data_IF_263721224942
#
_entry.id   IF_263721224942
#
_cell.length_a   1.000
_cell.length_b   1.000
_cell.length_c   1.000
_cell.angle_alpha   90.00
_cell.angle_beta   90.00
_cell.angle_gamma   90.00
#
_symmetry.space_group_name_H-M   'P 1'
#
loop_
_entity.id
_entity.type
_entity.pdbx_description
1 polymer ?
#
# COMPACT_ATOMS: atom_id res chain seq x y z
N UNK A 1 3.56 5.07 -61.27
CA UNK A 1 3.99 4.30 -61.76
C UNK A 1 5.51 4.09 -60.77
N UNK A 2 6.18 2.79 -61.06
CA UNK A 2 6.72 1.96 -59.84
C UNK A 2 5.89 1.02 -58.78
N UNK A 3 5.97 -0.10 -59.60
CA UNK A 3 6.58 -1.54 -58.86
C UNK A 3 6.39 -1.84 -57.54
N UNK A 4 5.05 -3.04 -57.44
CA UNK A 4 4.95 -4.56 -56.96
C UNK A 4 6.53 -4.63 -56.50
N UNK A 5 6.37 -5.84 -55.85
CA UNK A 5 6.76 -7.48 -55.40
C UNK A 5 6.78 -7.97 -54.72
N UNK A 6 5.55 -9.25 -53.96
CA UNK A 6 5.77 -9.97 -52.81
C UNK A 6 7.03 -10.36 -52.87
N UNK A 7 7.12 -11.54 -51.55
CA UNK A 7 6.31 -12.67 -51.30
C UNK A 7 7.09 -13.73 -49.99
N UNK A 8 6.41 -14.12 -49.57
CA UNK A 8 6.44 -15.21 -47.97
C UNK A 8 7.56 -16.52 -48.58
N UNK A 9 7.91 -16.89 -47.41
CA UNK A 9 8.06 -18.53 -47.34
C UNK A 9 8.31 -18.65 -45.93
N UNK A 10 7.69 -20.11 -45.45
CA UNK A 10 8.06 -21.24 -44.27
C UNK A 10 8.89 -22.19 -44.22
N UNK A 11 9.43 -22.75 -43.17
CA UNK A 11 9.45 -24.02 -43.05
C UNK A 11 10.68 -24.73 -43.47
N UNK A 12 11.25 -25.57 -42.93
CA UNK A 12 11.86 -26.58 -42.73
C UNK A 12 13.14 -27.10 -41.79
N UNK A 13 13.32 -28.44 -41.19
CA UNK A 13 14.62 -29.02 -40.31
C UNK A 13 15.14 -29.97 -41.17
N UNK A 14 16.68 -30.01 -41.00
CA UNK A 14 16.94 -31.50 -41.06
C UNK A 14 18.39 -31.44 -40.42
N UNK A 15 18.52 -32.90 -39.48
CA UNK A 15 19.55 -32.96 -38.87
C UNK A 15 20.85 -34.17 -39.60
N UNK A 16 21.81 -33.80 -39.54
CA UNK A 16 23.14 -34.47 -40.09
C UNK A 16 23.96 -34.48 -38.79
N UNK A 17 24.45 -35.70 -38.66
CA UNK A 17 25.38 -36.21 -37.66
C UNK A 17 26.61 -36.66 -38.24
N UNK A 18 27.78 -36.41 -37.57
CA UNK A 18 29.54 -37.19 -37.93
C UNK A 18 30.16 -37.56 -36.64
N UNK A 19 30.92 -38.68 -36.66
CA UNK A 19 31.94 -39.24 -35.57
C UNK A 19 33.16 -38.31 -35.22
N UNK A 20 33.60 -38.29 -33.94
CA UNK A 20 34.92 -39.52 -34.18
C UNK A 20 35.30 -39.47 -32.72
N UNK A 21 36.53 -39.79 -31.98
CA UNK A 21 36.18 -40.86 -31.03
C UNK A 21 37.34 -40.70 -29.79
N UNK A 22 37.00 -41.21 -28.66
CA UNK A 22 37.73 -41.29 -27.19
C UNK A 22 39.13 -40.95 -26.91
N UNK A 23 39.04 -40.40 -25.97
CA UNK A 23 40.36 -39.90 -24.81
C UNK A 23 40.15 -40.23 -23.49
N UNK A 24 40.04 -41.74 -22.63
CA UNK A 24 39.89 -41.85 -21.46
C UNK A 24 41.20 -41.29 -21.09
N UNK A 25 40.95 -40.76 -19.68
CA UNK A 25 42.09 -40.23 -18.51
C UNK A 25 41.16 -40.39 -17.28
N UNK A 26 41.50 -41.45 -16.48
CA UNK A 26 41.26 -41.35 -14.95
C UNK A 26 41.10 -40.24 -14.10
N UNK A 27 40.68 -39.78 -13.87
CA UNK A 27 40.31 -38.80 -12.02
C UNK A 27 39.73 -38.87 -11.23
N UNK A 28 40.62 -39.91 -10.42
CA UNK A 28 40.06 -40.07 -9.08
C UNK A 28 39.24 -38.61 -8.55
N UNK A 29 37.86 -39.08 -8.17
CA UNK A 29 37.54 -38.34 -7.59
C UNK A 29 37.16 -38.53 -6.01
N UNK A 30 37.60 -37.86 -5.68
CA UNK A 30 37.84 -38.25 -4.08
C UNK A 30 36.15 -38.10 -3.40
N UNK A 31 36.02 -38.93 -2.46
CA UNK A 31 35.02 -38.75 -1.80
C UNK A 31 34.79 -37.62 -1.17
N UNK A 32 33.94 -36.68 -1.49
CA UNK A 32 33.21 -35.59 -0.57
C UNK A 32 32.23 -36.14 0.42
N UNK A 33 32.75 -36.12 1.71
CA UNK A 33 31.91 -36.14 2.79
C UNK A 33 30.92 -35.18 2.94
N UNK A 34 29.55 -35.64 1.98
CA UNK A 34 28.48 -34.52 2.30
C UNK A 34 28.06 -34.70 3.86
N UNK A 35 28.70 -33.50 4.78
CA UNK A 35 27.82 -33.70 6.35
C UNK A 35 26.20 -33.40 5.79
N UNK A 36 25.24 -34.22 6.16
CA UNK A 36 23.90 -33.54 6.43
C UNK A 36 23.44 -31.97 6.99
N UNK A 37 23.72 -31.55 5.46
CA UNK A 37 22.84 -30.15 5.96
C UNK A 37 21.45 -30.50 6.88
N UNK A 38 21.09 -30.43 7.91
CA UNK A 38 20.47 -30.25 8.54
C UNK A 38 18.88 -29.34 7.70
N UNK A 39 18.15 -29.75 7.64
CA UNK A 39 17.17 -29.06 6.07
C UNK A 39 16.70 -27.84 7.46
N UNK A 40 16.79 -26.45 7.17
CA UNK A 40 16.14 -26.05 7.37
C UNK A 40 15.13 -25.87 7.53
N UNK A 41 14.16 -26.12 8.38
CA UNK A 41 12.62 -26.44 7.85
C UNK A 41 12.47 -24.66 7.63
N UNK A 42 11.74 -24.66 6.40
CA UNK A 42 10.96 -23.20 5.65
C UNK A 42 10.57 -22.78 6.69
N UNK A 43 10.09 -21.46 7.60
CA UNK A 43 9.31 -20.56 8.14
C UNK A 43 8.06 -20.41 7.44
N UNK A 44 7.38 -21.02 7.01
CA UNK A 44 5.93 -21.42 6.64
C UNK A 44 4.97 -20.86 7.64
N UNK A 45 5.41 -19.75 8.17
CA UNK A 45 3.90 -19.46 8.99
C UNK A 45 3.70 -18.48 7.94
N UNK A 46 2.57 -18.73 6.91
CA UNK A 46 1.84 -18.03 6.29
C UNK A 46 1.16 -17.31 7.08
N UNK A 47 0.59 -16.01 6.23
CA UNK A 47 -0.24 -15.09 7.29
C UNK A 47 -1.59 -15.87 7.86
N UNK A 48 -1.54 -14.97 9.11
CA UNK A 48 -3.25 -15.85 9.79
C UNK A 48 -4.08 -14.54 10.20
N UNK A 49 -4.77 -14.74 9.72
CA UNK A 49 -5.82 -13.67 10.32
C UNK A 49 -6.02 -14.05 11.85
N UNK A 50 -5.90 -13.06 12.98
CA UNK A 50 -5.54 -13.20 13.85
C UNK A 50 -6.64 -11.92 14.60
N UNK A 51 -7.54 -10.94 13.63
CA UNK A 51 -8.90 -10.11 14.30
C UNK A 51 -9.67 -9.29 13.21
N UNK A 52 -10.82 -9.89 13.49
CA UNK A 52 -11.56 -8.46 12.64
C UNK A 52 -12.62 -7.70 13.33
N UNK A 53 -13.01 -6.70 12.87
CA UNK A 53 -13.48 -5.57 13.86
C UNK A 53 -14.64 -5.05 12.92
N UNK A 54 -16.09 -4.83 13.14
CA UNK A 54 -16.99 -4.14 12.44
C UNK A 54 -17.13 -3.05 12.73
N UNK A 55 -17.20 -1.67 12.44
CA UNK A 55 -17.53 -0.58 13.27
C UNK A 55 -19.12 -0.07 12.81
N UNK A 56 -19.38 0.58 14.31
CA UNK A 56 -20.89 0.28 14.98
C UNK A 56 -21.65 1.12 13.47
N UNK A 57 -21.10 1.96 12.29
CA UNK A 57 -21.47 3.09 12.17
C UNK A 57 -22.62 1.69 10.21
N UNK A 58 -21.61 0.72 10.48
CA UNK A 58 -22.50 0.15 9.30
C UNK A 58 -22.46 0.41 8.08
N UNK A 59 -21.41 0.97 7.87
CA UNK A 59 -21.27 1.84 6.47
C UNK A 59 -20.54 1.04 5.32
N UNK A 60 -20.00 1.24 4.36
CA UNK A 60 -18.92 0.72 3.69
C UNK A 60 -17.28 1.86 4.47
N UNK A 61 -16.32 1.10 4.28
CA UNK A 61 -14.98 1.27 4.73
C UNK A 61 -14.28 1.17 3.26
N UNK A 62 -13.76 2.80 3.27
CA UNK A 62 -13.33 3.00 1.60
C UNK A 62 -11.91 3.35 1.67
N UNK A 63 -11.43 4.01 2.68
CA UNK A 63 -10.01 3.81 2.82
C UNK A 63 -9.49 3.44 3.78
N UNK A 64 -8.05 2.95 4.01
CA UNK A 64 -7.25 2.74 4.84
C UNK A 64 -6.16 3.31 4.80
N UNK A 65 -5.02 3.48 6.00
CA UNK A 65 -4.17 4.26 5.76
C UNK A 65 -3.16 4.05 7.03
N UNK A 66 -1.94 2.94 7.03
CA UNK A 66 -1.14 2.76 8.20
C UNK A 66 -0.08 4.05 8.22
N UNK A 67 0.11 4.19 9.89
CA UNK A 67 1.40 5.00 9.79
C UNK A 67 2.21 4.86 9.63
N UNK A 68 3.66 5.99 8.60
CA UNK A 68 4.63 5.37 8.31
C UNK A 68 5.60 6.78 8.32
N UNK A 69 4.51 7.34 8.77
CA UNK A 69 5.61 8.87 8.96
C UNK A 69 6.72 9.33 10.25
N UNK A 70 6.39 8.51 11.00
CA UNK A 70 6.54 8.07 12.60
C UNK A 70 6.84 6.64 13.11
N UNK A 71 7.90 6.58 12.96
CA UNK A 71 8.30 4.85 13.66
C UNK A 71 8.04 4.85 14.70
N UNK A 72 7.54 5.55 15.58
CA UNK A 72 7.10 5.46 17.03
C UNK A 72 5.75 5.55 17.54
N UNK A 73 5.27 5.17 16.27
CA UNK A 73 4.11 5.98 16.08
C UNK A 73 3.54 4.82 15.02
N UNK A 74 3.92 3.71 14.41
CA UNK A 74 3.72 3.12 13.08
C UNK A 74 2.36 2.07 13.65
N UNK A 75 1.99 1.13 14.95
CA UNK A 75 0.81 0.67 15.54
C UNK A 75 -0.28 1.50 15.01
N UNK A 76 -0.27 3.24 14.65
CA UNK A 76 -1.50 3.58 14.06
C UNK A 76 -1.69 3.74 12.83
N UNK A 77 -3.16 3.27 12.66
CA UNK A 77 -3.70 3.11 11.52
C UNK A 77 -5.27 3.33 11.47
N UNK A 78 -5.21 4.44 10.37
CA UNK A 78 -7.16 5.24 10.28
C UNK A 78 -7.99 4.54 9.28
N UNK A 79 -8.88 4.47 9.02
CA UNK A 79 -9.62 4.16 8.51
C UNK A 79 -11.18 4.97 7.74
N UNK A 80 -11.13 5.48 6.71
CA UNK A 80 -12.34 6.37 6.83
C UNK A 80 -13.70 5.80 5.74
N UNK A 81 -14.82 5.92 6.15
CA UNK A 81 -15.84 5.48 5.79
C UNK A 81 -17.14 6.19 6.53
N UNK A 82 -18.43 6.40 5.77
CA UNK A 82 -19.18 7.40 6.22
C UNK A 82 -18.97 8.60 6.53
N UNK A 83 -19.42 9.85 7.15
CA UNK A 83 -18.97 11.26 7.36
C UNK A 83 -17.78 10.85 8.66
N UNK A 84 -17.42 9.58 8.85
CA UNK A 84 -15.98 9.30 9.57
C UNK A 84 -14.82 8.88 9.64
N UNK A 85 -14.39 9.38 10.33
CA UNK A 85 -12.55 8.87 10.24
C UNK A 85 -11.87 8.37 11.71
N UNK A 86 -11.79 6.84 11.48
CA UNK A 86 -11.52 6.20 13.06
C UNK A 86 -10.42 5.72 12.87
N UNK A 87 -9.40 6.18 14.34
CA UNK A 87 -7.71 5.90 14.13
C UNK A 87 -7.81 4.65 15.50
N UNK A 88 -6.95 3.61 14.98
CA UNK A 88 -6.62 2.74 15.57
C UNK A 88 -5.59 2.59 15.91
N UNK A 89 -5.34 1.98 17.36
CA UNK A 89 -3.95 1.12 18.12
C UNK A 89 -4.29 0.09 17.80
N UNK A 90 -2.64 -0.63 17.28
CA UNK A 90 -2.59 -1.93 16.66
C UNK A 90 -1.56 -2.39 17.97
N UNK A 91 -1.78 -2.91 18.91
CA UNK A 91 -1.01 -4.15 19.58
C UNK A 91 -0.06 -5.49 19.28
N UNK A 92 1.04 -5.70 20.02
CA UNK A 92 2.31 -6.55 19.17
C UNK A 92 1.62 -8.03 19.14
N UNK A 93 0.30 -8.16 20.47
CA UNK A 93 -0.32 -9.52 20.44
C UNK A 93 -1.75 -9.28 19.47
N UNK A 94 -1.37 -9.02 18.22
CA UNK A 94 -2.36 -8.19 17.49
C UNK A 94 -3.87 -7.78 17.70
N UNK A 95 -3.99 -7.04 19.25
CA UNK A 95 -4.85 -6.30 19.45
C UNK A 95 -5.39 -5.01 18.56
N UNK A 96 -6.49 -4.33 18.86
CA UNK A 96 -6.55 -3.30 17.63
C UNK A 96 -8.10 -2.92 18.51
N UNK A 97 -7.33 -1.66 19.30
CA UNK A 97 -8.14 -0.61 19.99
C UNK A 97 -8.32 0.57 19.40
N UNK A 98 -9.82 1.39 19.37
CA UNK A 98 -10.07 2.64 18.72
C UNK A 98 -9.69 3.79 19.81
N UNK A 99 -8.63 4.45 19.40
CA UNK A 99 -7.73 5.16 20.13
C UNK A 99 -8.88 6.99 19.90
N UNK A 100 -9.45 6.99 18.32
CA UNK A 100 -10.00 8.38 18.27
C UNK A 100 -11.17 7.81 16.87
N UNK A 101 -11.89 8.49 16.99
CA UNK A 101 -13.28 8.79 15.95
C UNK A 101 -13.66 10.04 16.14
N UNK A 102 -13.11 10.66 14.47
CA UNK A 102 -14.01 11.88 14.11
C UNK A 102 -15.29 11.38 13.44
N UNK A 103 -16.06 12.89 13.41
CA UNK A 103 -17.35 12.34 12.98
C UNK A 103 -17.68 13.71 12.40
N UNK A 104 -17.58 13.94 10.93
CA UNK A 104 -17.82 15.31 10.27
C UNK A 104 -19.12 16.05 10.81
N UNK A 105 -19.22 16.99 11.17
CA UNK A 105 -20.34 18.07 11.64
C UNK A 105 -21.44 17.72 10.03
N UNK A 106 -20.78 17.89 9.08
CA UNK A 106 -22.11 17.33 7.53
C UNK A 106 -21.60 15.82 7.38
N UNK A 107 -23.52 15.69 8.09
CA UNK A 107 -24.19 13.97 7.79
C UNK A 107 -23.94 13.74 6.14
N UNK A 108 -24.05 14.75 5.44
CA UNK A 108 -23.73 14.24 3.81
C UNK A 108 -22.53 13.81 3.57
N UNK A 109 -21.75 14.26 4.15
CA UNK A 109 -20.19 13.50 4.14
C UNK A 109 -20.45 12.40 3.94
N UNK A 110 -19.28 11.91 3.14
CA UNK A 110 -18.86 10.67 3.06
C UNK A 110 -17.13 10.48 2.54
N UNK A 111 -16.37 10.04 3.34
CA UNK A 111 -15.06 10.26 3.60
C UNK A 111 -14.48 8.27 2.49
N UNK A 112 -13.86 9.02 1.31
CA UNK A 112 -13.35 8.24 0.65
C UNK A 112 -11.18 7.55 0.84
N UNK A 113 -10.92 8.82 1.41
CA UNK A 113 -9.42 8.24 1.26
C UNK A 113 -9.10 8.95 2.60
N UNK A 114 -7.63 8.67 3.32
CA UNK A 114 -7.04 9.40 3.98
C UNK A 114 -5.63 9.14 4.30
N UNK A 115 -5.15 10.53 4.47
CA UNK A 115 -3.43 10.23 4.39
C UNK A 115 -2.73 10.82 5.82
N UNK A 116 -1.71 9.85 6.33
CA UNK A 116 -1.27 10.25 7.44
C UNK A 116 0.18 11.52 7.00
N UNK A 117 0.39 12.49 8.18
CA UNK A 117 1.58 13.37 8.60
C UNK A 117 2.00 13.94 9.56
N UNK A 118 2.52 14.26 9.67
CA UNK A 118 3.19 14.99 11.49
C UNK A 118 2.98 16.54 11.58
N UNK A 119 2.83 17.15 12.18
CA UNK A 119 2.58 18.54 12.91
C UNK A 119 4.39 18.81 12.84
N UNK A 120 5.05 20.07 12.15
CA UNK A 120 6.35 20.11 11.49
C UNK A 120 7.02 20.57 13.33
N UNK A 121 6.30 21.37 14.33
CA UNK A 121 6.45 21.77 15.54
C UNK A 121 6.28 20.39 16.19
N UNK A 122 5.19 20.29 16.96
CA UNK A 122 4.87 19.13 18.12
C UNK A 122 5.07 17.60 17.50
N UNK A 123 5.29 17.48 16.68
CA UNK A 123 5.41 16.23 15.87
C UNK A 123 4.44 15.32 16.12
N UNK A 124 2.74 15.65 16.39
CA UNK A 124 1.96 15.04 16.77
C UNK A 124 1.18 14.35 15.03
N UNK A 125 0.41 12.99 15.05
CA UNK A 125 0.38 12.74 14.06
C UNK A 125 -0.99 14.01 13.56
N UNK A 126 -0.91 13.78 11.81
CA UNK A 126 -2.01 14.70 11.55
C UNK A 126 -2.25 13.49 10.44
N UNK A 127 -3.72 13.75 10.66
CA UNK A 127 -4.39 12.77 9.65
C UNK A 127 -5.46 13.82 8.63
N UNK A 128 -5.11 13.96 7.15
CA UNK A 128 -6.07 14.51 6.16
C UNK A 128 -7.08 13.30 5.86
N UNK A 129 -8.34 13.96 5.76
CA UNK A 129 -9.27 13.31 5.31
C UNK A 129 -10.24 13.94 3.91
N UNK A 130 -10.81 13.04 2.99
CA UNK A 130 -11.41 13.66 2.19
C UNK A 130 -12.64 12.51 1.44
N UNK A 131 -13.18 13.07 0.74
CA UNK A 131 -14.46 12.64 0.31
C UNK A 131 -15.11 13.26 -0.96
N UNK A 132 -16.49 13.03 -0.82
CA UNK A 132 -18.19 13.23 -1.51
C UNK A 132 -17.75 14.63 -1.23
N UNK A 133 -17.72 15.48 -0.66
CA UNK A 133 -18.02 16.94 -0.22
C UNK A 133 -16.71 17.59 -1.75
N UNK A 134 -15.60 17.06 -1.30
CA UNK A 134 -14.81 17.91 -2.40
C UNK A 134 -13.57 18.42 -1.02
N UNK A 135 -13.77 18.53 0.12
CA UNK A 135 -12.88 19.25 1.16
C UNK A 135 -12.23 18.72 1.67
N UNK A 136 -11.48 18.99 1.87
CA UNK A 136 -10.34 18.18 2.91
C UNK A 136 -9.99 18.54 4.63
N UNK A 137 -10.56 17.87 5.45
CA UNK A 137 -10.69 18.02 6.79
C UNK A 137 -8.79 17.69 7.21
N UNK A 138 -8.10 18.61 8.13
CA UNK A 138 -6.51 18.29 8.40
C UNK A 138 -6.97 17.92 10.19
N UNK A 139 -6.59 16.76 10.56
CA UNK A 139 -6.84 16.72 11.88
C UNK A 139 -5.75 16.56 12.61
N UNK A 140 -5.47 17.16 13.47
CA UNK A 140 -4.45 16.65 14.46
C UNK A 140 -4.64 15.86 15.76
N UNK A 141 -4.37 14.74 15.82
CA UNK A 141 -4.37 13.23 16.17
C UNK A 141 -3.91 13.81 17.59
N UNK A 142 -3.08 14.34 18.16
CA UNK A 142 -3.11 14.80 19.66
C UNK A 142 -3.61 15.69 20.32
N UNK A 143 -4.07 17.00 19.18
CA UNK A 143 -4.86 17.40 20.00
C UNK A 143 -6.53 17.35 20.17
N UNK A 144 -6.18 16.15 19.27
CA UNK A 144 -8.44 16.22 18.58
C UNK A 144 -8.65 16.82 18.32
N UNK A 145 -8.60 17.80 17.44
CA UNK A 145 -9.22 19.11 16.69
C UNK A 145 -8.43 18.87 15.34
N UNK A 146 -9.80 19.40 14.48
CA UNK A 146 -9.68 20.09 12.59
C UNK A 146 -8.85 20.93 12.93
N UNK A 147 -7.47 20.90 12.74
CA UNK A 147 -6.82 22.35 12.84
C UNK A 147 -6.67 23.26 11.30
N UNK A 148 -7.44 23.06 10.30
CA UNK A 148 -7.42 23.29 8.84
C UNK A 148 -8.71 22.81 7.97
N UNK A 149 -9.62 23.42 7.42
CA UNK A 149 -10.40 23.11 6.53
C UNK A 149 -10.17 23.43 5.05
N UNK A 150 -9.35 22.91 4.13
CA UNK A 150 -9.32 23.19 2.57
C UNK A 150 -10.49 22.99 1.78
N UNK A 151 -10.74 23.50 0.68
CA UNK A 151 -12.05 23.99 -0.12
C UNK A 151 -11.41 24.29 -1.86
N UNK A 152 -11.41 23.98 -2.22
CA UNK A 152 -11.05 24.11 -3.69
C UNK A 152 -11.35 23.39 -4.54
N UNK A 153 -12.05 21.91 -4.33
CA UNK A 153 -12.47 21.01 -5.58
C UNK A 153 -13.62 21.08 -5.29
N UNK A 154 -14.24 21.01 -7.19
CA UNK A 154 -15.48 21.38 -7.03
C UNK A 154 -16.38 20.08 -7.06
N UNK A 155 -16.01 18.93 -6.61
CA UNK A 155 -16.18 17.68 -7.17
C UNK A 155 -15.36 16.81 -5.93
N UNK A 156 -16.21 15.46 -5.55
CA UNK A 156 -15.04 14.32 -4.68
C UNK A 156 -13.89 14.18 -4.90
N UNK A 157 -13.04 14.25 -3.99
CA UNK A 157 -11.85 13.89 -3.76
C UNK A 157 -11.30 12.34 -3.30
N UNK A 158 -10.74 11.36 -4.10
CA UNK A 158 -11.11 10.44 -4.58
C UNK A 158 -9.18 9.31 -3.82
N UNK A 159 -8.32 10.22 -3.99
CA UNK A 159 -7.37 9.89 -2.87
C UNK A 159 -6.06 11.22 -2.38
N UNK A 160 -5.45 10.93 -1.18
CA UNK A 160 -4.63 12.03 -0.75
C UNK A 160 -3.54 11.50 -0.09
N UNK A 161 -2.17 12.46 -0.79
CA UNK A 161 -0.62 11.84 -0.42
C UNK A 161 -0.48 13.06 0.14
N UNK A 162 0.43 12.86 1.30
CA UNK A 162 1.57 14.16 1.96
C UNK A 162 3.05 13.58 0.80
N UNK A 163 3.58 14.42 0.93
CA UNK A 163 4.70 14.64 -0.06
C UNK A 163 5.71 13.99 1.55
N UNK A 164 6.51 12.72 0.44
CA UNK A 164 7.44 11.35 1.88
C UNK A 164 8.75 12.48 2.20
N UNK A 165 8.74 13.50 2.13
CA UNK A 165 10.26 14.71 2.80
C UNK A 165 9.56 15.78 3.66
N UNK A 166 8.55 16.12 2.94
CA UNK A 166 7.88 17.67 3.37
C UNK A 166 6.72 17.23 3.81
N UNK A 167 6.64 17.31 5.01
CA UNK A 167 5.24 17.08 5.71
C UNK A 167 4.00 17.77 5.32
N UNK A 168 4.39 18.89 5.06
CA UNK A 168 3.30 20.44 4.78
C UNK A 168 2.78 19.82 3.51
N UNK A 169 3.76 19.80 2.45
CA UNK A 169 2.72 19.08 1.25
C UNK A 169 1.83 18.50 1.33
N UNK A 170 0.63 18.62 0.58
CA UNK A 170 -0.62 17.52 0.51
C UNK A 170 -1.04 17.93 -0.78
N UNK A 171 -1.22 16.17 -1.29
CA UNK A 171 -1.91 16.32 -2.53
C UNK A 171 -2.87 15.94 -2.56
N UNK A 172 -3.75 15.89 -3.55
CA UNK A 172 -5.16 15.90 -3.42
C UNK A 172 -5.57 15.30 -5.14
N UNK A 173 -6.03 14.45 -5.25
CA UNK A 173 -7.06 13.99 -7.07
C UNK A 173 -8.65 14.27 -6.40
N UNK A 174 -9.25 14.45 -7.62
CA UNK A 174 -10.07 14.82 -7.46
C UNK A 174 -11.31 14.67 -8.88
N UNK A 175 -12.37 13.97 -8.34
CA UNK A 175 -13.29 13.97 -9.79
C UNK A 175 -13.72 15.44 -10.92
N UNK A 176 -13.51 16.31 -10.81
CA UNK A 176 -13.82 17.16 -11.43
C UNK A 176 -13.39 17.28 -12.61
N UNK A 177 -13.64 17.92 -13.70
CA UNK A 177 -13.30 18.23 -15.02
C UNK A 177 -12.51 19.22 -14.89
N UNK A 178 -11.22 19.46 -15.01
CA UNK A 178 -10.87 20.76 -15.49
C UNK A 178 -10.93 21.26 -16.90
#
# INVERSE_FOLDING_TARGET
DMDSVEESRGTESTNVASDVPDGRSNIQSASVNTSKVKSVRPLSKGWQMVRRVKEDHGQVIFGLAINLYDSARNNLVATTGANRATIYEMSADGGMHVLQVYVDSDRSESFFCCAWSLHPATRDPILAVAGQLGIIRVINCGTQTVTRTLMGHGNSINDLRFHPYDASLLLSASKDES
#
